data_IF_620389268915
#
_entry.id   IF_620389268915
#
_cell.length_a   1.000
_cell.length_b   1.000
_cell.length_c   1.000
_cell.angle_alpha   90.00
_cell.angle_beta   90.00
_cell.angle_gamma   90.00
#
_symmetry.space_group_name_H-M   'P 1'
#
loop_
_entity.id
_entity.type
_entity.pdbx_description
1 polymer ?
#
# COMPACT_ATOMS: atom_id res chain seq x y z
N UNK A 1 5.66 -5.78 4.32
CA UNK A 1 4.11 -6.41 4.09
C UNK A 1 4.33 -6.98 2.59
N UNK A 2 3.76 -7.60 2.29
CA UNK A 2 3.57 -8.42 0.98
C UNK A 2 2.75 -8.27 -0.02
N UNK A 3 2.32 -8.75 -0.80
CA UNK A 3 1.27 -8.90 -2.21
C UNK A 3 -0.06 -9.42 -1.70
N UNK A 4 0.10 -10.41 -1.16
CA UNK A 4 -0.99 -11.56 -0.62
C UNK A 4 -1.68 -10.64 0.99
N UNK A 5 -0.63 -10.75 1.81
CA UNK A 5 -0.92 -10.07 2.64
C UNK A 5 -1.27 -8.50 3.20
N UNK A 6 -1.30 -7.82 1.82
CA UNK A 6 -1.75 -6.36 1.74
C UNK A 6 -3.73 -7.06 1.06
N UNK A 7 -3.66 -7.89 0.73
CA UNK A 7 -4.88 -8.37 0.58
C UNK A 7 -6.23 -8.51 1.71
N UNK A 8 -4.88 -9.54 2.75
CA UNK A 8 -5.62 -10.00 3.44
C UNK A 8 -6.06 -8.73 4.41
N UNK A 9 -5.29 -7.92 5.28
CA UNK A 9 -5.44 -6.76 5.44
C UNK A 9 -6.34 -5.93 4.97
N UNK A 10 -6.58 -5.65 3.64
CA UNK A 10 -7.54 -5.08 3.23
C UNK A 10 -9.13 -5.39 3.39
N UNK A 11 -9.32 -6.85 3.14
CA UNK A 11 -10.78 -7.59 3.52
C UNK A 11 -10.79 -7.40 5.29
N UNK A 12 -9.74 -7.43 6.42
CA UNK A 12 -9.75 -7.49 7.41
C UNK A 12 -10.26 -5.66 7.65
N UNK A 13 -9.96 -5.31 7.37
CA UNK A 13 -9.95 -3.41 7.76
C UNK A 13 -11.38 -2.91 6.78
N UNK A 14 -11.60 -2.92 5.90
CA UNK A 14 -12.81 -2.36 4.75
C UNK A 14 -13.77 -3.39 4.50
N UNK A 15 -13.38 -4.90 4.45
CA UNK A 15 -14.76 -5.80 4.32
C UNK A 15 -15.03 -6.26 2.85
N UNK A 16 -13.89 -5.46 1.96
CA UNK A 16 -13.81 -5.61 0.75
C UNK A 16 -12.75 -6.58 0.14
N UNK A 17 -12.91 -7.34 -0.89
CA UNK A 17 -11.83 -8.34 -1.68
C UNK A 17 -11.45 -7.20 -2.80
N UNK A 18 -10.06 -6.37 -2.71
CA UNK A 18 -9.29 -6.38 -4.00
C UNK A 18 -9.54 -7.56 -4.98
N UNK A 19 -9.06 -6.68 -6.43
CA UNK A 19 -8.95 -8.22 -7.04
C UNK A 19 -6.79 -7.79 -6.66
N UNK A 20 -6.88 -9.26 -7.79
CA UNK A 20 -5.21 -10.00 -7.24
C UNK A 20 -4.06 -8.45 -7.86
N UNK A 21 -4.37 -8.77 -8.92
CA UNK A 21 -3.61 -7.97 -9.95
C UNK A 21 -3.41 -6.86 -9.44
N UNK A 22 -4.71 -6.23 -8.90
CA UNK A 22 -4.70 -4.16 -8.58
C UNK A 22 -3.60 -4.24 -7.24
N UNK A 23 -3.47 -5.21 -5.96
CA UNK A 23 -2.95 -5.17 -4.98
C UNK A 23 -1.18 -5.27 -5.07
N UNK A 24 -1.12 -5.86 -6.42
CA UNK A 24 0.65 -6.09 -6.90
C UNK A 24 0.58 -4.80 -7.92
N UNK A 25 0.17 -4.58 -8.34
CA UNK A 25 0.34 -3.22 -9.65
C UNK A 25 0.67 -2.00 -8.70
N UNK A 26 -0.22 -1.24 -7.82
CA UNK A 26 -0.02 -0.68 -6.10
C UNK A 26 1.09 -0.32 -5.78
N UNK A 27 1.61 -1.98 -5.16
CA UNK A 27 2.69 -1.57 -4.64
C UNK A 27 3.77 -1.76 -5.79
N UNK A 28 3.86 -1.86 -6.82
CA UNK A 28 5.03 -1.68 -7.90
C UNK A 28 4.94 -0.14 -8.42
N UNK A 29 3.75 0.61 -8.41
CA UNK A 29 3.77 1.96 -8.94
C UNK A 29 4.17 2.45 -7.71
N UNK A 30 3.97 2.70 -6.49
CA UNK A 30 4.61 3.10 -5.00
C UNK A 30 6.42 2.41 -5.13
N UNK A 31 6.89 1.52 -5.45
CA UNK A 31 8.05 1.05 -5.58
C UNK A 31 8.55 2.18 -6.55
N UNK A 32 7.69 2.12 -7.93
CA UNK A 32 8.88 2.59 -8.95
C UNK A 32 8.71 4.46 -8.54
N UNK A 33 8.06 4.72 -8.10
CA UNK A 33 8.31 6.19 -7.48
C UNK A 33 8.75 6.41 -5.85
N UNK A 34 9.85 5.69 -5.94
CA UNK A 34 10.33 5.55 -4.65
C UNK A 34 9.46 5.66 -3.03
N UNK A 35 8.06 5.54 -3.06
CA UNK A 35 7.69 5.64 -1.84
C UNK A 35 7.56 4.60 -0.71
N UNK A 36 7.63 2.95 -1.53
CA UNK A 36 8.24 1.82 -0.92
C UNK A 36 9.61 1.53 -1.40
N UNK A 37 10.32 0.72 -0.53
CA UNK A 37 11.45 -0.19 -0.90
C UNK A 37 11.03 -1.26 -0.89
N UNK A 38 12.03 -2.22 -1.35
CA UNK A 38 12.12 -4.03 -1.39
C UNK A 38 12.66 -4.51 -0.44
N UNK A 39 12.41 -5.77 0.08
CA UNK A 39 13.69 -6.17 0.67
C UNK A 39 13.26 -7.53 0.40
N UNK A 40 14.44 -8.43 -0.22
CA UNK A 40 14.09 -9.81 -0.53
C UNK A 40 14.37 -10.47 1.18
N UNK A 41 13.53 -11.85 1.59
CA UNK A 41 13.34 -12.44 2.52
C UNK A 41 13.52 -14.07 1.67
N UNK A 42 14.98 -14.21 2.09
CA UNK A 42 14.99 -15.85 1.69
C UNK A 42 14.20 -16.83 2.59
N UNK A 43 13.59 -18.09 2.17
CA UNK A 43 12.52 -18.97 2.91
C UNK A 43 13.20 -20.20 2.69
N UNK A 44 13.21 -20.97 3.46
CA UNK A 44 14.11 -22.74 3.38
C UNK A 44 13.02 -23.48 2.71
N UNK A 45 13.58 -23.66 1.90
CA UNK A 45 12.76 -24.70 0.73
C UNK A 45 11.56 -23.88 -0.10
N UNK A 46 12.11 -22.52 -0.08
CA UNK A 46 10.73 -22.19 -1.03
C UNK A 46 10.92 -20.87 -1.28
N UNK A 47 10.30 -20.26 -2.89
CA UNK A 47 11.31 -19.11 -3.47
C UNK A 47 11.53 -17.58 -2.76
N UNK A 48 12.18 -16.70 -2.35
CA UNK A 48 12.38 -15.97 -2.10
C UNK A 48 11.23 -14.78 -2.22
N UNK A 49 11.13 -14.38 -0.75
CA UNK A 49 9.84 -13.12 -1.16
C UNK A 49 9.68 -11.77 -1.03
N UNK A 50 9.33 -10.87 -1.97
CA UNK A 50 9.24 -9.16 -1.25
C UNK A 50 8.70 -8.96 -0.82
N UNK A 51 9.38 -8.67 0.34
CA UNK A 51 8.64 -7.40 1.41
C UNK A 51 9.21 -6.02 1.13
N UNK A 52 7.54 -5.22 1.06
CA UNK A 52 7.84 -3.93 0.61
C UNK A 52 7.75 -2.81 1.90
N UNK A 53 8.79 -1.82 2.33
CA UNK A 53 8.31 -1.45 3.41
C UNK A 53 8.60 0.46 2.91
N UNK A 54 7.86 1.01 3.95
CA UNK A 54 7.21 2.36 3.25
C UNK A 54 9.04 3.17 3.47
N UNK A 55 8.86 4.03 2.61
CA UNK A 55 10.28 5.12 2.72
C UNK A 55 9.94 6.45 3.78
N UNK A 56 10.84 7.45 3.76
CA UNK A 56 9.93 8.52 4.12
C UNK A 56 9.67 9.12 3.32
N UNK A 57 9.81 9.27 1.90
CA UNK A 57 8.64 10.19 1.12
C UNK A 57 7.75 9.42 0.93
N UNK A 58 7.56 8.15 1.18
CA UNK A 58 6.34 7.57 1.47
C UNK A 58 5.26 7.99 2.65
N UNK A 59 5.95 8.19 3.37
CA UNK A 59 5.19 8.47 4.14
C UNK A 59 4.76 10.37 4.53
N UNK A 60 5.32 10.81 3.63
CA UNK A 60 5.25 12.47 3.47
C UNK A 60 4.16 12.12 2.31
N UNK A 61 3.99 11.39 1.26
CA UNK A 61 2.90 11.38 0.53
C UNK A 61 1.66 11.03 1.26
N UNK A 62 1.92 10.07 2.25
CA UNK A 62 0.80 9.18 2.90
C UNK A 62 -0.26 10.68 3.41
N UNK A 63 0.76 11.27 4.47
CA UNK A 63 -0.05 12.47 4.99
C UNK A 63 -0.55 13.67 4.24
N UNK A 64 0.04 13.69 3.16
CA UNK A 64 -0.46 14.69 2.03
C UNK A 64 -1.80 14.27 1.36
N UNK A 65 -1.96 12.54 0.86
CA UNK A 65 -3.04 12.38 0.87
C UNK A 65 -4.10 12.31 1.78
N UNK A 66 -3.75 11.86 3.15
CA UNK A 66 -4.69 12.00 4.25
C UNK A 66 -5.62 13.42 4.14
N UNK A 67 -4.49 14.43 4.04
CA UNK A 67 -4.89 16.14 4.19
C UNK A 67 -5.98 16.39 3.06
N UNK A 68 -6.03 15.87 1.68
CA UNK A 68 -6.32 16.14 0.62
C UNK A 68 -7.77 15.23 0.73
N UNK A 69 -7.73 14.20 1.79
CA UNK A 69 -8.91 13.20 1.43
C UNK A 69 -9.93 14.29 2.34
N UNK A 70 -9.27 14.52 3.49
CA UNK A 70 -9.88 15.15 4.59
C UNK A 70 -10.71 16.46 3.84
N UNK A 71 -9.99 17.33 3.16
CA UNK A 71 -10.02 18.57 2.97
C UNK A 71 -10.87 18.27 1.53
N UNK A 72 -11.22 17.13 0.63
CA UNK A 72 -11.84 17.03 -0.22
C UNK A 72 -13.31 16.60 0.37
N UNK A 73 -13.52 15.66 1.61
CA UNK A 73 -14.42 15.10 2.16
C UNK A 73 -15.51 16.61 3.04
N UNK A 74 -14.66 17.18 3.31
CA UNK A 74 -15.40 18.73 4.07
C UNK A 74 -16.23 19.41 2.98
N UNK A 75 -15.67 19.22 1.89
CA UNK A 75 -16.41 20.15 0.60
C UNK A 75 -17.07 19.93 0.03
N UNK A 76 -17.19 18.23 0.01
CA UNK A 76 -18.49 17.81 -0.39
C UNK A 76 -19.10 17.75 -0.01
N UNK A 77 -19.03 17.27 1.39
CA UNK A 77 -20.41 17.49 2.53
C UNK A 77 -20.81 19.05 2.93
N UNK A 78 -20.87 19.71 2.43
CA UNK A 78 -20.79 21.31 2.63
C UNK A 78 -20.53 21.77 3.72
N UNK A 79 -19.47 21.07 4.48
CA UNK A 79 -19.41 21.93 6.05
C UNK A 79 -18.18 22.84 5.96
#
# INVERSE_FOLDING_TARGET
>A
MYGYELRQKVIEQFGWKPATVTSYLVLYRLQRGGYVTIEWREQRGKPARKYYKITRKGEDLLEEGIKYLKEFSSKLLGK
#
